data_IF_637552518680
#
_entry.id   IF_637552518680
#
_cell.length_a   1.000
_cell.length_b   1.000
_cell.length_c   1.000
_cell.angle_alpha   90.00
_cell.angle_beta   90.00
_cell.angle_gamma   90.00
#
_symmetry.space_group_name_H-M   'P 1'
#
loop_
_entity.id
_entity.type
_entity.pdbx_description
1 polymer ?
#
# COMPACT_ATOMS: atom_id res chain seq x y z
N UNK A 1 12.30 18.63 19.72
CA UNK A 1 12.70 17.31 18.96
C UNK A 1 12.36 16.41 18.99
N UNK A 2 12.26 15.54 17.86
CA UNK A 2 11.32 14.47 18.35
C UNK A 2 13.03 13.45 18.10
N UNK A 3 12.51 12.02 19.03
CA UNK A 3 13.49 11.19 19.03
C UNK A 3 14.38 10.72 17.79
N UNK A 4 13.74 10.54 16.68
CA UNK A 4 13.64 10.14 15.24
C UNK A 4 14.72 11.21 14.98
N UNK A 5 14.47 12.56 15.19
CA UNK A 5 14.65 13.27 14.39
C UNK A 5 16.41 13.68 15.03
N UNK A 6 16.57 12.75 15.66
CA UNK A 6 17.79 13.08 16.92
C UNK A 6 19.08 12.12 16.13
N UNK A 7 18.25 10.61 15.82
CA UNK A 7 18.93 9.45 15.20
C UNK A 7 19.65 9.75 13.73
N UNK A 8 18.31 10.64 13.23
CA UNK A 8 18.32 10.86 11.65
C UNK A 8 17.82 9.40 10.97
N UNK A 9 16.73 9.36 11.83
CA UNK A 9 15.89 7.68 11.44
C UNK A 9 15.24 7.86 10.37
N UNK A 10 14.67 9.34 9.80
CA UNK A 10 14.02 9.46 8.73
C UNK A 10 14.64 9.37 7.16
N UNK A 11 15.56 9.89 7.43
CA UNK A 11 16.94 9.44 5.77
C UNK A 11 17.40 8.23 5.96
N UNK A 12 17.53 7.20 6.83
CA UNK A 12 17.63 5.70 6.66
C UNK A 12 16.65 5.34 5.46
N UNK A 13 17.57 4.46 4.71
CA UNK A 13 16.49 3.57 4.28
C UNK A 13 15.96 2.44 4.77
N UNK A 14 14.82 1.73 4.46
CA UNK A 14 14.30 0.50 5.36
C UNK A 14 15.19 -0.62 5.55
N UNK A 15 16.29 -0.86 4.72
CA UNK A 15 17.47 -1.94 5.26
C UNK A 15 17.86 -1.59 6.40
N UNK A 16 18.93 -0.31 6.06
CA UNK A 16 19.51 0.29 7.22
C UNK A 16 18.94 0.85 8.39
N UNK A 17 17.20 1.31 8.47
CA UNK A 17 16.93 1.22 9.50
C UNK A 17 16.43 0.12 10.73
N UNK A 18 16.08 -1.20 9.99
CA UNK A 18 16.24 -2.47 10.29
C UNK A 18 17.07 -2.91 10.69
N UNK A 19 18.69 -2.40 10.23
CA UNK A 19 19.65 -3.34 10.57
C UNK A 19 20.18 -2.17 11.62
N UNK A 20 20.04 -0.98 11.79
CA UNK A 20 20.59 0.20 13.21
C UNK A 20 19.37 -0.42 14.43
N UNK A 21 17.95 -0.66 14.13
CA UNK A 21 17.57 -1.58 15.40
C UNK A 21 17.72 -2.68 16.06
N UNK A 22 18.52 -3.69 14.94
CA UNK A 22 19.01 -4.87 15.39
C UNK A 22 19.95 -4.63 16.22
N UNK A 23 20.78 -3.22 16.11
CA UNK A 23 22.10 -3.47 16.78
C UNK A 23 21.77 -2.32 17.98
N UNK A 24 20.53 -2.09 18.41
CA UNK A 24 20.21 -1.71 19.95
C UNK A 24 19.40 -2.45 20.90
N UNK A 25 20.09 -2.41 22.12
CA UNK A 25 19.32 -3.30 22.88
C UNK A 25 18.02 -2.41 23.01
N UNK A 26 17.04 -4.13 23.13
CA UNK A 26 15.82 -3.79 23.03
C UNK A 26 15.34 -3.30 24.86
N UNK A 27 14.18 -2.36 24.72
CA UNK A 27 13.51 -1.34 25.72
C UNK A 27 14.58 -0.22 25.82
N UNK A 28 15.45 0.13 25.14
CA UNK A 28 16.11 1.20 24.93
C UNK A 28 14.96 2.50 24.25
N UNK A 29 15.37 3.69 24.79
CA UNK A 29 14.61 4.53 24.35
C UNK A 29 14.97 4.98 22.27
N UNK A 30 16.45 4.25 21.77
CA UNK A 30 16.69 4.26 20.51
C UNK A 30 16.16 2.99 19.82
N UNK A 31 15.71 1.87 21.03
CA UNK A 31 14.79 1.23 20.24
C UNK A 31 13.54 1.22 20.19
N UNK A 32 13.23 2.24 20.75
CA UNK A 32 11.96 2.50 20.76
C UNK A 32 11.23 3.43 19.96
N UNK A 33 12.38 4.78 19.31
CA UNK A 33 12.23 5.59 18.41
C UNK A 33 12.58 4.88 16.99
N UNK A 34 13.42 3.58 17.14
CA UNK A 34 13.19 2.81 15.35
C UNK A 34 12.13 2.12 15.47
N UNK A 35 11.59 1.52 16.26
CA UNK A 35 10.27 0.75 16.33
C UNK A 35 8.99 1.77 15.64
N UNK A 36 8.99 2.55 16.79
CA UNK A 36 8.01 3.72 16.30
C UNK A 36 7.86 4.56 14.80
N UNK A 37 9.30 4.76 14.58
CA UNK A 37 9.29 5.42 13.08
C UNK A 37 9.20 3.68 12.01
N UNK A 38 9.69 2.77 12.12
CA UNK A 38 9.21 1.64 11.83
C UNK A 38 7.60 2.05 11.49
N UNK A 39 6.92 1.21 12.02
CA UNK A 39 5.25 1.67 12.62
C UNK A 39 4.77 2.66 11.87
N UNK A 40 5.33 4.03 11.51
CA UNK A 40 4.95 4.84 11.07
C UNK A 40 5.15 4.62 9.54
N UNK A 41 6.48 4.35 9.40
CA UNK A 41 6.35 3.99 7.60
C UNK A 41 5.19 2.73 7.05
N UNK A 42 5.38 1.73 7.90
CA UNK A 42 3.57 0.72 7.90
C UNK A 42 2.60 1.35 7.18
N UNK A 43 2.70 2.32 8.71
CA UNK A 43 0.66 3.33 8.57
C UNK A 43 0.91 4.07 6.61
N UNK A 44 1.99 4.56 7.03
CA UNK A 44 1.98 5.44 5.74
C UNK A 44 1.75 4.63 4.19
N UNK A 45 2.57 3.56 4.34
CA UNK A 45 2.08 2.89 3.03
C UNK A 45 0.81 1.83 3.07
N UNK A 46 0.16 1.58 4.52
CA UNK A 46 -1.14 1.20 4.38
C UNK A 46 -2.08 2.71 3.89
N UNK A 47 -1.99 3.48 4.34
CA UNK A 47 -2.67 4.47 3.85
C UNK A 47 -2.58 4.73 2.18
N UNK A 48 -1.58 4.69 1.64
CA UNK A 48 -1.26 4.89 0.18
C UNK A 48 -2.23 3.54 -0.18
N UNK A 49 -2.19 2.18 0.26
CA UNK A 49 -2.83 0.93 -0.51
C UNK A 49 -3.99 1.46 -0.56
N UNK A 50 -4.46 1.74 1.05
CA UNK A 50 -6.46 2.19 0.79
C UNK A 50 -6.76 3.14 -0.09
N UNK A 51 -6.18 4.17 -0.55
CA UNK A 51 -6.68 5.26 -1.24
C UNK A 51 -6.50 4.64 -3.04
N UNK A 52 -4.67 3.65 -3.17
CA UNK A 52 -4.84 3.24 -4.30
C UNK A 52 -6.05 2.19 -4.89
N UNK A 53 -6.54 1.11 -4.00
CA UNK A 53 -7.20 0.46 -3.72
C UNK A 53 -8.92 0.87 -4.34
N UNK A 54 -9.31 1.82 -3.67
CA UNK A 54 -10.68 2.23 -4.41
C UNK A 54 -10.37 2.55 -6.02
N UNK A 55 -9.46 3.25 -6.73
CA UNK A 55 -9.55 3.17 -8.29
C UNK A 55 -9.01 2.15 -8.64
N UNK A 56 -8.72 1.10 -8.44
CA UNK A 56 -8.88 -0.10 -9.03
C UNK A 56 -9.99 -1.01 -8.84
N UNK A 57 -10.83 -1.43 -7.46
CA UNK A 57 -11.88 -1.94 -7.69
C UNK A 57 -12.86 -0.83 -9.14
N UNK A 58 -12.97 0.33 -8.90
CA UNK A 58 -13.83 1.10 -9.69
C UNK A 58 -13.40 0.58 -11.25
N UNK A 59 -11.59 0.35 -11.66
CA UNK A 59 -11.47 0.23 -12.94
C UNK A 59 -11.93 -1.46 -13.62
N UNK A 60 -11.74 -1.71 -12.39
CA UNK A 60 -12.04 -3.66 -12.26
C UNK A 60 -13.22 -4.01 -12.75
N UNK A 61 -14.50 -3.13 -11.85
CA UNK A 61 -15.94 -3.01 -11.97
C UNK A 61 -16.57 -2.35 -13.50
N UNK A 62 -16.14 -1.67 -14.18
CA UNK A 62 -16.30 -1.06 -15.35
C UNK A 62 -15.79 -2.19 -16.57
N UNK A 63 -14.73 -2.42 -16.65
CA UNK A 63 -14.10 -3.76 -17.07
C UNK A 63 -15.15 -4.76 -17.48
N UNK A 64 -15.81 -5.18 -16.34
CA UNK A 64 -16.68 -6.37 -15.93
C UNK A 64 -18.00 -6.01 -16.76
N UNK A 65 -18.37 -5.06 -16.46
CA UNK A 65 -19.51 -4.00 -16.97
C UNK A 65 -19.31 -4.72 -18.39
N UNK A 66 -18.50 -3.33 -19.37
CA UNK A 66 -18.58 -3.74 -20.28
C UNK A 66 -18.16 -5.08 -21.11
N UNK A 67 -17.77 -5.86 -20.68
CA UNK A 67 -17.62 -7.49 -21.24
C UNK A 67 -19.48 -8.23 -20.88
N UNK A 68 -19.69 -8.14 -20.00
CA UNK A 68 -21.08 -8.74 -20.00
C UNK A 68 -22.03 -8.02 -21.13
N UNK A 69 -21.59 -6.94 -21.23
CA UNK A 69 -22.59 -5.31 -22.44
C UNK A 69 -21.98 -6.60 -23.50
N UNK A 70 -20.69 -6.41 -23.70
CA UNK A 70 -20.32 -6.99 -25.19
C UNK A 70 -20.53 -8.70 -25.01
N UNK A 71 -20.83 -9.45 -24.70
CA UNK A 71 -21.66 -11.14 -24.51
C UNK A 71 -22.89 -10.42 -25.04
N UNK A 72 -24.20 -9.75 -24.46
CA UNK A 72 -25.43 -9.69 -24.60
C UNK A 72 -25.66 -9.15 -26.06
N UNK A 73 -24.67 -7.93 -25.91
CA UNK A 73 -24.85 -8.20 -28.10
C UNK A 73 -24.52 -9.09 -28.83
N UNK A 74 -23.42 -9.57 -28.65
CA UNK A 74 -23.33 -10.49 -29.49
C UNK A 74 -24.34 -11.93 -29.54
N UNK A 75 -24.54 -12.01 -28.57
CA UNK A 75 -26.03 -13.22 -28.63
C UNK A 75 -27.06 -12.39 -29.34
N UNK A 76 -27.30 -11.20 -29.09
CA UNK A 76 -28.47 -10.09 -29.96
C UNK A 76 -28.64 -10.73 -31.58
N UNK A 77 -27.44 -10.45 -31.86
CA UNK A 77 -26.90 -10.30 -33.27
C UNK A 77 -27.13 -11.68 -33.65
N UNK A 78 -26.54 -12.36 -32.96
CA UNK A 78 -26.87 -13.96 -33.19
C UNK A 78 -28.17 -14.20 -33.63
N UNK A 79 -29.09 -14.14 -32.38
CA UNK A 79 -30.53 -14.54 -32.35
C UNK A 79 -30.83 -13.42 -33.85
N UNK A 80 -30.85 -12.05 -33.89
CA UNK A 80 -31.40 -11.29 -34.98
C UNK A 80 -31.11 -11.95 -36.08
N UNK A 81 -29.81 -12.38 -36.76
CA UNK A 81 -29.73 -12.59 -37.94
C UNK A 81 -30.25 -14.36 -38.52
N UNK A 82 -30.29 -15.15 -37.50
CA UNK A 82 -30.85 -16.09 -37.33
C UNK A 82 -32.24 -16.63 -37.66
#
# INVERSE_FOLDING_TARGET
MSVDDQFKLKDKSNVELHDWIAMQEPGTAEYSAGIEESMRRVAAMEEVMEKNEAPIWRRESIAMALSLLAIALTIIIIVVMY
#
